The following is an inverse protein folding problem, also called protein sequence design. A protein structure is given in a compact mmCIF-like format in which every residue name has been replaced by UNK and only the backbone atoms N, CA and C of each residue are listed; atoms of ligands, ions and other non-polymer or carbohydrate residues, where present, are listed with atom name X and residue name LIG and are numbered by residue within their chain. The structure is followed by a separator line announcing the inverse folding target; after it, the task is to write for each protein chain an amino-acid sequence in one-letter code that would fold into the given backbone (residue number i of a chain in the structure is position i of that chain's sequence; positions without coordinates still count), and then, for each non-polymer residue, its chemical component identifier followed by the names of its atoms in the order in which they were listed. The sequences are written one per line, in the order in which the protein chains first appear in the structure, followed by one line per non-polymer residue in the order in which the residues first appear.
data_IF_748436931007
#
_entry.id   IF_748436931007
#
_cell.length_a   1.000
_cell.length_b   1.000
_cell.length_c   1.000
_cell.angle_alpha   90.00
_cell.angle_beta   90.00
_cell.angle_gamma   90.00
#
_symmetry.space_group_name_H-M   'P 1'
#
loop_
_entity.id
_entity.type
_entity.pdbx_description
1 polymer ?
#
# COMPACT_ATOMS: atom_id res chain seq x y z
N UNK A 1 7.92 -13.43 18.60
CA UNK A 1 6.81 -12.83 17.34
C UNK A 1 6.69 -11.61 16.71
N UNK A 2 7.04 -11.41 15.89
CA UNK A 2 6.89 -10.22 15.04
C UNK A 2 5.51 -10.19 13.92
N UNK A 3 4.92 -9.00 13.30
CA UNK A 3 4.09 -8.38 12.90
C UNK A 3 4.40 -7.76 11.84
N UNK A 4 4.27 -8.17 10.62
CA UNK A 4 4.48 -7.14 9.64
C UNK A 4 3.61 -6.90 8.67
N UNK A 5 3.27 -5.54 8.56
CA UNK A 5 2.09 -5.04 7.92
C UNK A 5 2.76 -4.11 6.56
N UNK A 6 1.72 -4.84 5.17
CA UNK A 6 2.30 -3.45 3.81
C UNK A 6 1.80 -1.90 4.60
N UNK A 7 1.91 -1.32 3.82
CA UNK A 7 1.39 0.19 4.21
C UNK A 7 0.25 0.95 3.19
N UNK A 8 -0.08 0.54 2.04
CA UNK A 8 -0.73 1.44 1.02
C UNK A 8 -2.10 0.42 0.55
N UNK A 9 -3.40 0.99 0.74
CA UNK A 9 -4.64 -0.30 0.75
C UNK A 9 -4.58 -0.75 1.98
N UNK A 10 -3.41 -1.43 2.75
CA UNK A 10 -3.68 -2.38 3.95
C UNK A 10 -3.51 -1.47 5.42
N UNK A 11 -2.97 -0.52 5.88
CA UNK A 11 -3.27 0.48 6.99
C UNK A 11 -3.71 2.03 6.22
N UNK A 12 -3.34 2.02 5.36
CA UNK A 12 -3.29 3.84 4.82
C UNK A 12 -4.83 3.57 3.97
N UNK A 13 -5.54 4.48 3.71
CA UNK A 13 -6.61 4.81 2.57
C UNK A 13 -6.05 5.45 1.61
N UNK A 14 -5.12 4.17 1.00
CA UNK A 14 -4.74 5.12 -0.67
C UNK A 14 -5.82 5.53 -1.28
N UNK A 15 -7.19 4.19 -1.89
CA UNK A 15 -7.91 4.49 -2.66
C UNK A 15 -8.30 5.78 -2.28
N UNK A 16 -8.98 6.47 -1.15
CA UNK A 16 -10.09 7.60 -0.86
C UNK A 16 -8.66 8.61 -1.13
N UNK A 17 -7.69 8.68 -0.44
CA UNK A 17 -6.64 9.67 -1.04
C UNK A 17 -6.78 9.97 -2.49
N UNK A 18 -6.58 9.08 -3.03
CA UNK A 18 -6.45 8.89 -4.81
C UNK A 18 -7.29 9.33 -5.74
N UNK A 19 -8.57 9.20 -5.19
CA UNK A 19 -10.11 9.24 -5.91
C UNK A 19 -10.39 10.80 -5.87
N UNK A 20 -9.93 11.50 -4.67
CA UNK A 20 -9.85 12.80 -4.46
C UNK A 20 -9.10 13.55 -5.00
N UNK A 21 -7.78 13.12 -5.44
CA UNK A 21 -6.79 13.67 -6.00
C UNK A 21 -7.02 13.90 -7.79
N UNK A 22 -7.74 12.47 -8.40
CA UNK A 22 -8.34 12.14 -9.52
C UNK A 22 -9.66 13.45 -9.64
N UNK A 23 -10.14 13.32 -8.80
CA UNK A 23 -11.37 14.14 -8.83
C UNK A 23 -11.16 15.68 -8.72
N UNK A 24 -10.72 16.68 -8.06
CA UNK A 24 -9.69 17.55 -8.36
C UNK A 24 -9.22 18.34 -9.59
N UNK A 25 -8.28 17.12 -9.93
CA UNK A 25 -7.87 17.43 -11.65
C UNK A 25 -9.08 17.22 -12.48
N UNK A 26 -9.71 16.36 -12.65
CA UNK A 26 -11.01 16.53 -13.54
C UNK A 26 -11.87 17.93 -13.22
N UNK A 27 -12.26 17.69 -12.63
CA UNK A 27 -12.79 19.22 -12.20
C UNK A 27 -12.70 20.07 -12.60
N UNK A 28 -10.89 20.42 -12.43
CA UNK A 28 -10.30 21.26 -12.90
C UNK A 28 -10.41 21.73 -14.54
N UNK A 29 -10.10 20.84 -14.98
CA UNK A 29 -9.59 20.59 -16.81
C UNK A 29 -10.88 19.93 -17.04
N UNK A 30 -12.28 19.98 -16.78
CA UNK A 30 -13.41 19.07 -17.05
C UNK A 30 -13.77 19.61 -18.73
N UNK A 31 -13.28 20.82 -19.14
CA UNK A 31 -13.64 21.80 -20.12
C UNK A 31 -12.79 21.36 -21.69
N UNK A 32 -11.53 20.32 -20.71
CA UNK A 32 -10.54 19.80 -21.98
C UNK A 32 -10.46 18.20 -21.97
N UNK A 33 -11.83 17.28 -21.14
CA UNK A 33 -11.18 16.26 -20.78
C UNK A 33 -12.82 15.63 -21.64
N UNK A 34 -12.64 14.64 -22.79
CA UNK A 34 -13.82 14.49 -23.34
C UNK A 34 -14.57 13.23 -22.50
N UNK A 35 -13.76 12.56 -21.91
CA UNK A 35 -14.10 11.22 -21.39
C UNK A 35 -15.02 11.70 -20.25
N UNK A 36 -16.21 10.34 -19.83
CA UNK A 36 -16.81 11.23 -18.14
C UNK A 36 -15.89 10.63 -17.10
N UNK A 37 -16.40 10.92 -16.00
CA UNK A 37 -15.21 11.09 -14.80
C UNK A 37 -14.86 9.37 -14.26
N UNK A 38 -16.20 8.59 -14.71
CA UNK A 38 -15.82 7.55 -14.64
C UNK A 38 -14.82 6.58 -15.42
N UNK A 39 -14.94 7.03 -16.55
CA UNK A 39 -13.65 6.27 -17.96
C UNK A 39 -12.80 7.09 -17.57
N UNK A 40 -12.15 8.32 -17.04
CA UNK A 40 -11.29 8.73 -16.64
C UNK A 40 -10.46 8.15 -15.57
N UNK A 41 -11.38 7.99 -14.46
CA UNK A 41 -10.73 7.29 -13.20
C UNK A 41 -10.26 5.70 -13.90
N UNK A 42 -10.93 5.43 -14.63
CA UNK A 42 -10.49 3.51 -15.07
C UNK A 42 -9.17 3.45 -15.60
N UNK A 43 -9.12 5.18 -16.59
CA UNK A 43 -7.35 5.65 -17.33
C UNK A 43 -6.62 5.83 -16.64
N UNK A 44 -7.17 6.75 -15.56
CA UNK A 44 -6.19 6.94 -14.76
C UNK A 44 -5.63 5.58 -13.66
N UNK A 45 -6.33 4.88 -12.89
CA UNK A 45 -5.88 3.77 -12.76
C UNK A 45 -4.82 2.71 -13.17
N UNK A 46 -5.44 2.42 -14.42
CA UNK A 46 -4.71 2.20 -15.50
C UNK A 46 -3.59 2.40 -15.65
N UNK A 47 -3.32 3.41 -15.89
CA UNK A 47 -1.82 3.82 -16.29
C UNK A 47 -1.14 4.10 -14.97
N UNK A 48 -1.83 4.63 -14.05
CA UNK A 48 -1.01 4.72 -12.46
C UNK A 48 -0.11 3.18 -12.06
N UNK A 49 -1.17 1.97 -12.45
CA UNK A 49 -0.61 0.51 -12.68
C UNK A 49 0.49 0.60 -13.02
N UNK A 50 0.56 0.34 -14.83
CA UNK A 50 1.92 0.50 -15.85
C UNK A 50 2.57 1.37 -15.25
N UNK A 51 2.70 2.88 -15.45
CA UNK A 51 3.96 3.40 -14.91
C UNK A 51 4.84 3.03 -13.20
N UNK A 52 3.53 2.70 -12.08
CA UNK A 52 4.10 2.11 -10.59
C UNK A 52 4.96 0.80 -11.13
N UNK A 53 4.50 -0.03 -12.14
CA UNK A 53 5.05 -1.33 -12.68
C UNK A 53 6.43 -1.28 -13.20
N UNK A 54 6.51 -0.12 -14.22
CA UNK A 54 8.20 -0.17 -14.57
C UNK A 54 8.84 1.07 -13.54
N UNK A 55 8.38 1.78 -12.50
CA UNK A 55 9.17 2.24 -11.09
C UNK A 55 10.03 0.30 -10.53
N UNK A 56 9.27 0.06 -10.04
CA UNK A 56 9.40 -1.15 -9.67
C UNK A 56 10.30 -2.07 -10.56
N UNK A 57 9.78 -2.09 -11.67
CA UNK A 57 11.60 -2.64 -12.55
C UNK A 57 12.93 -2.04 -12.50
N UNK A 58 12.69 -0.54 -12.23
CA UNK A 58 13.87 -0.06 -11.97
C UNK A 58 13.68 0.92 -13.23
N UNK A 59 13.29 0.71 -14.19
CA UNK A 59 12.96 1.07 -15.55
C UNK A 59 12.77 3.04 -15.71
N UNK A 60 11.90 3.51 -14.23
CA UNK A 60 11.55 4.75 -14.29
C UNK A 60 11.71 5.23 -12.84
N UNK A 61 12.29 6.65 -12.76
CA UNK A 61 11.89 7.09 -11.22
C UNK A 61 11.19 7.66 -10.77
N UNK A 62 10.62 7.59 -9.58
CA UNK A 62 9.58 7.93 -9.10
C UNK A 62 8.66 9.15 -9.19
N UNK A 63 9.15 10.37 -9.47
CA UNK A 63 8.74 11.54 -10.03
C UNK A 63 8.06 11.15 -11.35
N UNK A 64 9.19 10.25 -12.62
CA UNK A 64 8.22 10.04 -14.13
C UNK A 64 7.30 8.95 -14.35
N UNK A 65 7.39 7.98 -13.03
CA UNK A 65 6.06 7.28 -12.97
C UNK A 65 4.95 8.07 -12.68
N UNK A 66 4.95 8.87 -11.61
CA UNK A 66 3.72 9.87 -11.39
C UNK A 66 3.95 10.61 -12.01
N UNK A 67 4.52 11.47 -12.77
CA UNK A 67 3.77 12.44 -14.19
C UNK A 67 3.60 11.76 -15.15
N UNK A 68 4.28 10.30 -15.47
CA UNK A 68 4.25 9.39 -16.58
C UNK A 68 2.24 9.34 -16.92
N UNK A 69 1.42 9.30 -15.92
CA UNK A 69 0.43 8.59 -15.95
C UNK A 69 -0.49 9.83 -15.74
N UNK A 70 -0.60 11.06 -15.59
CA UNK A 70 -0.95 12.36 -16.01
C UNK A 70 -0.78 12.77 -17.14
N UNK A 71 0.26 12.62 -17.74
CA UNK A 71 0.46 12.90 -19.29
C UNK A 71 -0.20 12.03 -20.15
N UNK A 72 -0.61 10.65 -19.53
CA UNK A 72 -1.02 9.71 -20.58
C UNK A 72 -2.35 9.47 -21.20
N UNK A 73 -3.14 10.20 -19.33
CA UNK A 73 -4.19 10.52 -19.25
C UNK A 73 -4.81 11.23 -20.57
N UNK A 74 -4.02 12.41 -20.27
CA UNK A 74 -4.58 13.89 -21.10
C UNK A 74 -4.52 13.65 -22.27
N UNK A 75 -2.88 12.66 -22.95
CA UNK A 75 -3.17 11.88 -24.41
C UNK A 75 -4.17 11.46 -24.97
N UNK A 76 -4.56 10.41 -23.92
CA UNK A 76 -6.23 9.94 -24.34
C UNK A 76 -7.12 10.46 -24.63
N UNK A 77 -7.20 11.98 -24.25
CA UNK A 77 -8.32 12.83 -24.20
C UNK A 77 -8.33 13.50 -25.57
N UNK A 78 -7.25 13.13 -25.77
CA UNK A 78 -7.23 14.17 -27.29
C UNK A 78 -6.67 15.65 -27.08
N UNK A 79 -5.76 15.99 -26.01
CA UNK A 79 -5.41 16.98 -25.29
C UNK A 79 -4.09 16.92 -24.76
N UNK A 80 -2.73 16.46 -25.63
CA UNK A 80 -1.45 16.10 -24.91
C UNK A 80 -0.89 17.45 -24.14
N UNK A 81 -0.52 17.47 -22.78
CA UNK A 81 0.17 17.82 -22.35
C UNK A 81 1.18 18.40 -23.04
N UNK A 82 1.58 19.89 -22.87
CA UNK A 82 2.33 20.77 -24.50
C UNK A 82 3.47 20.98 -23.87
N UNK A 83 3.78 21.17 -22.34
CA UNK A 83 4.91 21.89 -21.82
C UNK A 83 5.07 21.09 -20.15
N UNK A 84 6.30 20.73 -20.35
CA UNK A 84 6.98 20.66 -18.48
C UNK A 84 5.99 21.12 -17.43
N UNK A 85 5.58 22.54 -17.53
CA UNK A 85 4.92 23.63 -16.59
C UNK A 85 3.86 23.23 -16.46
N UNK A 86 2.91 22.88 -17.57
CA UNK A 86 1.73 21.99 -17.49
C UNK A 86 1.93 21.09 -16.83
N UNK A 87 2.54 19.92 -16.94
CA UNK A 87 2.72 18.94 -16.84
C UNK A 87 2.92 19.13 -15.23
N UNK A 88 3.67 19.78 -14.68
CA UNK A 88 4.05 19.82 -13.47
C UNK A 88 3.05 20.74 -12.72
N UNK A 89 1.97 21.66 -13.34
CA UNK A 89 1.21 22.30 -12.54
C UNK A 89 -0.55 21.53 -12.19
N UNK A 90 -0.78 20.07 -13.19
CA UNK A 90 -1.54 19.55 -13.49
C UNK A 90 -1.28 18.13 -12.27
N UNK A 91 0.10 17.80 -11.91
CA UNK A 91 0.96 16.61 -10.78
C UNK A 91 0.33 17.86 -9.73
N UNK A 92 1.02 18.74 -9.18
CA UNK A 92 1.06 19.65 -8.51
C UNK A 92 -0.41 19.63 -7.57
N UNK A 93 -1.55 19.51 -8.52
CA UNK A 93 -2.84 19.93 -8.26
C UNK A 93 -2.99 18.45 -7.39
N UNK A 94 -2.95 17.77 -8.53
CA UNK A 94 -3.08 16.35 -8.05
C UNK A 94 -2.51 15.95 -6.60
N UNK A 95 -1.01 16.03 -6.83
CA UNK A 95 -0.39 15.41 -5.37
C UNK A 95 -1.04 16.73 -4.14
N UNK A 96 -1.18 17.52 -4.26
CA UNK A 96 -1.12 18.59 -2.91
C UNK A 96 -2.82 17.68 -2.45
N UNK A 97 -3.77 17.42 -2.77
CA UNK A 97 -5.16 16.68 -2.60
C UNK A 97 -4.74 15.41 -1.95
N UNK A 98 -4.16 14.89 -3.25
CA UNK A 98 -3.67 13.58 -2.72
C UNK A 98 -2.74 13.37 -1.18
N UNK A 99 -1.57 14.29 -1.23
CA UNK A 99 -0.93 14.23 -0.02
C UNK A 99 -1.42 14.32 1.63
N UNK A 100 -2.61 15.61 0.95
CA UNK A 100 -3.01 15.99 2.39
C UNK A 100 -4.38 14.54 3.11
N UNK A 101 -4.66 14.28 2.35
CA UNK A 101 -5.35 12.82 2.53
C UNK A 101 -5.31 11.54 2.81
N UNK A 102 -4.08 11.81 3.25
CA UNK A 102 -3.24 10.34 3.80
C UNK A 102 -3.75 10.25 5.01
N UNK A 103 -5.01 9.32 4.98
CA UNK A 103 -5.84 8.80 6.43
C UNK A 103 -5.32 7.20 6.74
N UNK A 104 -5.02 6.69 7.79
CA UNK A 104 -5.71 5.34 7.99
C UNK A 104 -6.42 4.81 8.21
N UNK A 105 -6.88 3.78 7.64
CA UNK A 105 -8.06 3.70 8.00
C UNK A 105 -8.58 3.05 9.38
N UNK A 106 -9.93 3.56 9.51
CA UNK A 106 -10.53 3.77 10.96
C UNK A 106 -10.24 2.79 11.78
N UNK A 107 -10.10 1.54 11.49
CA UNK A 107 -9.97 0.01 12.50
C UNK A 107 -7.91 0.10 12.81
N UNK A 108 -7.19 0.55 12.17
CA UNK A 108 -5.94 0.96 12.06
C UNK A 108 -5.77 1.06 13.01
N UNK A 109 -5.45 2.02 14.05
CA UNK A 109 -4.76 2.87 14.98
C UNK A 109 -5.47 2.47 15.94
N UNK A 110 -6.26 1.90 16.59
CA UNK A 110 -6.44 0.65 17.37
C UNK A 110 -6.26 -0.29 17.09
N UNK A 111 -6.09 -1.27 16.26
CA UNK A 111 -5.29 -2.27 16.19
C UNK A 111 -3.76 -2.35 16.87
N UNK A 112 -2.99 -1.16 16.24
CA UNK A 112 -1.97 -1.24 16.39
C UNK A 112 -1.35 -0.68 17.88
N UNK A 113 -2.20 -0.05 18.19
CA UNK A 113 -2.10 -0.14 19.84
C UNK A 113 -2.56 -0.88 20.61
N UNK A 114 -3.63 -2.01 20.28
CA UNK A 114 -3.70 -3.20 20.87
C UNK A 114 -2.81 -4.12 20.83
N UNK A 115 -1.97 -4.19 19.79
CA UNK A 115 -0.83 -4.82 19.34
C UNK A 115 0.53 -4.65 20.25
N UNK A 116 0.21 -3.32 20.18
CA UNK A 116 1.81 -2.34 21.08
C UNK A 116 1.41 -2.96 22.82
N UNK A 117 0.09 -2.58 23.21
CA UNK A 117 -0.45 -3.22 24.62
C UNK A 117 -0.03 -4.29 25.05
N UNK A 118 0.18 -5.28 23.83
CA UNK A 118 0.45 -6.72 24.44
C UNK A 118 1.96 -7.16 24.12
N UNK A 119 2.73 -6.04 23.79
CA UNK A 119 4.22 -6.14 23.45
C UNK A 119 4.60 -6.93 22.05
N UNK A 120 3.63 -7.04 21.05
CA UNK A 120 3.95 -7.50 19.35
C UNK A 120 4.62 -6.67 18.60
N UNK A 121 6.17 -7.01 18.86
CA UNK A 121 6.49 -6.47 17.64
C UNK A 121 6.21 -6.04 16.33
N UNK A 122 6.41 -5.08 15.56
CA UNK A 122 5.81 -4.96 14.63
C UNK A 122 6.56 -4.18 13.54
N UNK A 123 6.29 -4.67 11.98
CA UNK A 123 7.15 -3.76 11.37
C UNK A 123 6.22 -3.60 10.25
N UNK A 124 7.20 -2.41 9.33
CA UNK A 124 6.60 -2.33 7.94
C UNK A 124 7.32 -3.03 6.36
N UNK A 125 6.64 -3.54 6.03
CA UNK A 125 6.96 -4.59 4.42
C UNK A 125 6.57 -3.46 3.52
N UNK A 126 6.85 -2.42 2.58
CA UNK A 126 6.40 -1.29 1.57
C UNK A 126 6.97 -1.26 -0.03
N UNK A 127 6.55 -1.31 -0.63
CA UNK A 127 7.27 -0.68 -2.21
C UNK A 127 6.87 0.43 -2.03
N UNK A 128 7.79 1.31 -2.96
CA UNK A 128 7.48 2.96 -3.03
C UNK A 128 8.97 3.46 -2.56
N UNK A 129 8.72 4.61 -2.84
CA UNK A 129 10.01 5.83 -2.58
C UNK A 129 9.70 6.33 -0.68
N UNK A 130 11.22 5.90 -0.59
CA UNK A 130 11.70 5.73 1.01
C UNK A 130 10.77 7.45 1.40
N UNK A 131 10.96 8.41 0.85
CA UNK A 131 10.23 9.87 1.09
C UNK A 131 9.11 9.96 1.54
N UNK A 132 8.22 9.38 0.25
CA UNK A 132 7.01 9.14 0.54
C UNK A 132 6.26 8.43 1.66
N UNK A 133 6.95 6.83 1.67
CA UNK A 133 6.49 6.21 2.45
C UNK A 133 6.49 6.94 3.89
N UNK A 134 7.49 7.36 4.38
CA UNK A 134 8.38 7.89 5.57
C UNK A 134 7.13 8.75 5.81
N UNK A 135 7.02 9.60 4.83
CA UNK A 135 6.13 10.92 5.47
C UNK A 135 4.61 10.75 5.59
N UNK A 136 4.02 9.37 5.30
CA UNK A 136 2.80 8.99 5.40
C UNK A 136 3.03 8.26 6.84
N UNK A 137 3.90 7.53 7.31
CA UNK A 137 3.80 6.81 8.37
C UNK A 137 3.63 8.48 9.58
N UNK A 138 4.92 9.45 9.53
CA UNK A 138 4.86 10.47 10.01
C UNK A 138 3.62 11.66 10.38
N UNK A 139 2.97 11.51 9.32
CA UNK A 139 1.75 11.90 9.18
C UNK A 139 0.54 11.47 9.80
N UNK A 140 0.40 10.31 9.83
CA UNK A 140 -0.33 9.44 10.45
C UNK A 140 -0.10 9.53 12.00
N UNK A 141 0.94 9.86 12.68
CA UNK A 141 1.77 9.79 14.15
C UNK A 141 2.05 7.99 14.51
N UNK A 142 2.04 7.28 13.32
CA UNK A 142 2.12 5.65 13.92
C UNK A 142 4.27 5.33 13.61
N UNK A 143 4.81 6.14 13.30
CA UNK A 143 6.12 5.76 13.02
C UNK A 143 6.99 5.10 14.19
N UNK A 144 5.87 5.02 15.65
CA UNK A 144 6.91 4.44 16.16
C UNK A 144 6.57 3.69 17.04
N UNK A 145 5.63 2.90 15.90
CA UNK A 145 4.90 1.83 16.57
C UNK A 145 5.71 0.25 15.48
N UNK A 146 6.63 1.03 14.38
CA UNK A 146 7.17 0.04 14.21
C UNK A 146 8.61 0.10 13.88
N UNK A 147 9.10 -1.40 13.82
CA UNK A 147 10.63 -1.19 14.04
C UNK A 147 10.83 -3.10 13.76
N UNK A 148 11.42 -3.50 12.18
CA UNK A 148 12.13 -2.61 11.50
C UNK A 148 10.70 -1.93 10.63
N UNK A 149 10.89 -0.82 9.72
CA UNK A 149 10.91 -0.74 8.19
C UNK A 149 11.38 -0.70 7.19
N UNK A 150 11.13 -1.62 6.64
CA UNK A 150 11.89 -1.70 5.26
C UNK A 150 10.75 -1.03 3.79
N UNK A 151 11.36 -0.32 3.00
CA UNK A 151 11.12 0.17 1.82
C UNK A 151 11.44 0.03 0.86
N UNK A 152 11.17 -0.36 -0.38
CA UNK A 152 11.83 -1.68 -1.53
C UNK A 152 12.79 -0.56 -2.19
N UNK A 153 13.17 1.16 -2.53
CA UNK A 153 13.35 2.04 -2.69
C UNK A 153 14.87 1.61 -1.75
N UNK A 154 14.62 1.97 -0.62
CA UNK A 154 16.01 1.96 0.61
C UNK A 154 16.47 0.48 0.47
N UNK A 155 16.06 -0.32 -0.01
CA UNK A 155 16.81 -1.64 -0.25
C UNK A 155 17.19 -2.69 -1.33
N UNK A 156 16.44 -1.81 -2.47
CA UNK A 156 16.92 -2.23 -3.96
C UNK A 156 16.42 -3.55 -4.19
N UNK A 157 15.06 -3.63 -3.31
CA UNK A 157 14.54 -5.27 -3.77
C UNK A 157 12.74 -4.90 -3.61
N UNK A 158 11.82 -5.06 -4.31
CA UNK A 158 10.66 -4.45 -4.53
C UNK A 158 9.68 -5.97 -4.06
N UNK A 159 8.72 -6.34 -3.10
CA UNK A 159 7.76 -7.34 -3.68
C UNK A 159 7.29 -7.32 -5.03
N UNK A 160 6.73 -8.46 -5.45
CA UNK A 160 6.66 -9.85 -4.73
C UNK A 160 8.22 -10.85 -4.64
N UNK A 161 9.35 -10.12 -4.33
CA UNK A 161 10.85 -10.85 -4.28
C UNK A 161 10.48 -11.09 -2.86
N UNK A 162 11.32 -12.43 -2.51
CA UNK A 162 10.80 -13.17 -1.41
C UNK A 162 11.76 -12.34 -0.54
N UNK A 163 13.14 -11.78 -1.07
CA UNK A 163 14.45 -11.31 -0.21
C UNK A 163 14.22 -9.87 0.37
N UNK A 164 12.98 -9.49 0.17
CA UNK A 164 12.19 -8.26 0.69
C UNK A 164 12.19 -8.53 2.03
N UNK A 165 10.94 -10.13 2.13
CA UNK A 165 11.07 -10.17 3.47
C UNK A 165 11.97 -10.97 4.43
N UNK A 166 12.90 -11.67 3.64
CA UNK A 166 13.83 -12.30 4.31
C UNK A 166 14.67 -11.35 4.82
N UNK A 167 14.70 -9.89 4.24
CA UNK A 167 15.45 -8.83 4.76
C UNK A 167 15.09 -7.90 6.05
N UNK A 168 13.22 -8.24 5.98
CA UNK A 168 12.65 -7.71 7.02
C UNK A 168 12.51 -8.75 8.14
N UNK A 169 12.68 -9.99 8.11
CA UNK A 169 12.87 -11.14 9.42
C UNK A 169 14.06 -11.02 9.65
N UNK A 170 15.26 -10.58 8.76
CA UNK A 170 16.49 -10.61 9.20
C UNK A 170 17.01 -9.45 10.21
N UNK A 171 16.06 -8.21 9.83
CA UNK A 171 16.51 -6.84 10.78
C UNK A 171 15.35 -7.24 12.35
N UNK A 172 14.08 -8.39 11.90
CA UNK A 172 13.50 -8.22 12.96
C UNK A 172 13.84 -9.77 14.06
N UNK A 173 15.25 -9.72 13.19
CA UNK A 173 15.66 -10.77 14.19
C UNK A 173 14.71 -12.37 14.57
N UNK A 174 13.41 -12.39 13.54
CA UNK A 174 12.67 -13.40 13.92
C UNK A 174 12.78 -14.99 12.51
N UNK A 175 12.29 -15.25 12.94
CA UNK A 175 12.04 -16.74 12.38
C UNK A 175 10.88 -16.78 11.47
N UNK A 176 10.41 -17.87 10.09
CA UNK A 176 9.38 -17.65 9.32
C UNK A 176 8.19 -17.70 10.40
N UNK A 177 8.23 -18.72 11.31
CA UNK A 177 7.20 -19.35 12.00
C UNK A 177 6.89 -18.65 13.40
N UNK A 178 7.83 -17.72 13.71
CA UNK A 178 7.33 -16.53 14.39
C UNK A 178 7.24 -14.75 13.51
N UNK A 179 6.69 -15.42 12.42
CA UNK A 179 6.32 -14.01 11.81
C UNK A 179 5.30 -13.88 11.01
N UNK A 180 4.49 -12.79 11.12
CA UNK A 180 2.98 -12.56 10.64
C UNK A 180 3.63 -11.56 9.65
N UNK A 181 2.11 -11.65 8.36
CA UNK A 181 2.56 -10.74 7.24
C UNK A 181 0.75 -9.96 6.96
N UNK A 182 0.64 -9.39 7.18
CA UNK A 182 -0.59 -8.31 6.60
C UNK A 182 -0.65 -7.74 5.45
N UNK A 183 -1.36 -7.91 4.32
CA UNK A 183 -1.08 -6.97 3.10
C UNK A 183 -2.34 -7.62 2.28
N UNK A 184 -2.85 -6.24 1.20
CA UNK A 184 -4.12 -6.70 0.71
C UNK A 184 -3.99 -7.04 -0.65
N UNK A 185 -2.51 -7.18 -1.10
CA UNK A 185 -2.48 -7.75 -2.64
C UNK A 185 -1.86 -9.50 -2.50
N UNK A 186 -2.83 -10.33 -3.32
CA UNK A 186 -2.59 -11.59 -3.68
C UNK A 186 -1.45 -11.42 -3.64
N UNK A 187 -1.01 -11.18 -5.05
CA UNK A 187 0.31 -10.64 -5.62
C UNK A 187 1.60 -10.90 -4.94
N UNK A 188 1.54 -9.59 -4.44
CA UNK A 188 3.12 -8.90 -3.79
C UNK A 188 3.12 -9.21 -2.07
N UNK A 189 1.64 -9.54 -1.68
CA UNK A 189 2.01 -9.50 -0.30
C UNK A 189 1.60 -11.00 0.08
N UNK A 190 0.78 -12.03 -0.67
CA UNK A 190 -0.26 -13.22 0.04
C UNK A 190 0.97 -13.94 -0.51
N UNK A 191 0.62 -14.43 -1.90
CA UNK A 191 1.83 -15.44 -2.55
C UNK A 191 3.53 -15.42 -2.31
N UNK A 192 3.99 -14.28 -2.14
CA UNK A 192 5.60 -14.25 -1.69
C UNK A 192 5.42 -14.68 -0.38
N UNK A 193 4.63 -14.28 0.94
CA UNK A 193 4.94 -14.57 2.16
C UNK A 193 4.82 -16.19 2.48
N UNK A 194 3.44 -16.84 1.96
CA UNK A 194 3.40 -17.95 1.91
C UNK A 194 4.01 -19.16 1.30
N UNK A 195 4.79 -18.40 0.14
CA UNK A 195 5.85 -19.28 0.10
C UNK A 195 7.57 -19.05 0.82
N UNK A 196 7.52 -18.65 1.70
CA UNK A 196 7.90 -18.30 2.86
C UNK A 196 7.81 -18.91 3.71
N UNK A 197 6.49 -19.61 3.93
CA UNK A 197 5.87 -20.16 4.87
C UNK A 197 5.69 -19.15 6.27
N UNK A 198 5.82 -17.86 6.16
CA UNK A 198 5.38 -17.02 7.40
C UNK A 198 3.66 -17.13 7.10
N UNK A 199 3.01 -17.20 8.83
CA UNK A 199 1.68 -16.70 8.44
C UNK A 199 1.44 -15.43 8.14
N UNK A 200 0.05 -15.81 6.87
CA UNK A 200 0.12 -14.92 6.53
C UNK A 200 -1.47 -14.48 6.75
N UNK A 201 -2.53 -13.28 6.86
CA UNK A 201 -3.36 -12.60 6.53
C UNK A 201 -3.99 -11.81 5.25
N UNK A 202 -4.59 -12.44 4.31
CA UNK A 202 -5.02 -11.62 3.48
C UNK A 202 -6.26 -10.35 3.94
N UNK A 203 -5.91 -9.12 4.06
CA UNK A 203 -6.66 -7.80 3.92
C UNK A 203 -7.37 -7.56 2.89
N UNK A 204 -9.16 -8.40 2.79
CA UNK A 204 -9.81 -8.28 2.09
C UNK A 204 -10.85 -7.44 2.66
N UNK A 205 -10.90 -5.97 2.27
CA UNK A 205 -11.73 -5.17 2.76
C UNK A 205 -13.22 -5.30 2.00
N UNK A 206 -13.12 -5.95 0.78
CA UNK A 206 -14.59 -6.11 0.37
C UNK A 206 -15.33 -7.45 0.65
N UNK A 207 -14.71 -8.36 1.36
CA UNK A 207 -15.07 -9.49 1.97
C UNK A 207 -16.38 -9.91 2.14
N UNK A 208 -17.57 -10.46 1.53
CA UNK A 208 -18.44 -10.95 2.26
C UNK A 208 -18.68 -12.23 2.78
N UNK A 209 -19.43 -12.22 3.82
CA UNK A 209 -19.52 -13.45 4.68
C UNK A 209 -18.73 -14.00 5.71
N UNK A 210 -17.99 -15.19 6.66
CA UNK A 210 -17.25 -15.37 7.64
C UNK A 210 -16.36 -15.39 7.18
N UNK A 211 -15.04 -15.00 8.12
CA UNK A 211 -14.48 -15.57 8.47
C UNK A 211 -14.04 -16.80 8.14
N UNK A 212 -13.19 -17.28 7.57
CA UNK A 212 -12.60 -18.50 6.98
C UNK A 212 -11.09 -18.33 7.15
N UNK A 213 -10.72 -19.71 8.12
CA UNK A 213 -8.88 -19.93 8.32
C UNK A 213 -8.53 -20.96 7.27
N UNK A 214 -8.13 -20.99 6.18
CA UNK A 214 -8.00 -22.26 5.42
C UNK A 214 -6.86 -22.84 5.61
N UNK A 215 -5.83 -22.46 6.27
CA UNK A 215 -4.50 -23.12 6.59
C UNK A 215 -4.38 -23.03 8.43
N UNK A 216 -3.67 -24.01 8.93
CA UNK A 216 -3.18 -23.74 10.51
C UNK A 216 -2.07 -23.41 10.31
N UNK A 217 -0.96 -23.69 9.79
CA UNK A 217 0.62 -24.47 9.64
C UNK A 217 1.26 -24.24 8.80
N UNK A 218 1.87 -22.98 7.87
CA UNK A 218 1.43 -21.56 8.52
C UNK A 218 0.24 -21.17 8.59
N UNK A 219 -0.39 -20.54 9.45
CA UNK A 219 -1.64 -20.20 9.65
C UNK A 219 -1.78 -19.19 8.05
N UNK A 220 -3.15 -19.40 7.21
CA UNK A 220 -3.53 -18.40 5.84
C UNK A 220 -4.92 -18.42 6.48
N UNK A 221 -5.25 -16.70 6.91
CA UNK A 221 -6.93 -16.52 6.47
C UNK A 221 -7.09 -15.13 5.63
N UNK A 222 -8.13 -15.52 5.02
CA UNK A 222 -8.58 -14.17 4.88
C UNK A 222 -9.27 -12.87 5.68
N UNK A 223 -9.34 -12.13 5.82
CA UNK A 223 -9.82 -11.23 7.40
C UNK A 223 -10.37 -9.72 6.58
N UNK A 224 -11.42 -9.05 6.96
CA UNK A 224 -12.33 -8.17 6.04
C UNK A 224 -11.68 -6.91 6.72
N UNK A 225 -11.25 -6.86 8.11
CA UNK A 225 -10.96 -5.97 8.87
C UNK A 225 -9.49 -5.94 9.68
N UNK A 226 -9.23 -5.17 10.41
CA UNK A 226 -7.92 -4.98 11.67
C UNK A 226 -8.89 -5.79 12.86
N UNK A 227 -10.02 -5.36 13.26
CA UNK A 227 -10.48 -6.29 14.19
C UNK A 227 -10.46 -8.19 14.10
N UNK A 228 -10.83 -8.29 12.81
CA UNK A 228 -10.66 -9.76 12.53
C UNK A 228 -9.03 -10.62 12.57
N UNK A 229 -8.26 -9.49 12.32
CA UNK A 229 -7.40 -9.61 12.42
C UNK A 229 -6.36 -9.92 13.56
N UNK A 230 -6.90 -8.99 14.58
CA UNK A 230 -6.29 -8.81 16.18
C UNK A 230 -6.65 -10.28 16.75
N UNK A 231 -7.55 -10.54 16.50
CA UNK A 231 -8.89 -11.57 17.12
C UNK A 231 -7.87 -12.67 16.90
N UNK A 232 -7.42 -12.71 15.37
CA UNK A 232 -6.58 -14.06 15.22
C UNK A 232 -5.32 -14.27 15.91
N UNK A 233 -4.60 -13.06 15.91
CA UNK A 233 -2.97 -12.92 16.44
C UNK A 233 -2.93 -13.18 17.79
N UNK A 234 -4.16 -12.63 18.57
CA UNK A 234 -4.73 -12.75 19.88
C UNK A 234 -4.88 -14.50 20.31
N UNK A 235 -5.59 -15.36 19.18
CA UNK A 235 -5.99 -16.37 19.76
C UNK A 235 -4.86 -17.23 19.15
N UNK A 236 -3.82 -16.94 18.38
CA UNK A 236 -2.14 -17.77 18.23
C UNK A 236 -1.68 -17.53 19.39
N UNK A 237 -1.77 -16.44 20.05
CA UNK A 237 -0.87 -16.40 21.73
C UNK A 237 -0.90 -17.62 22.35
N UNK A 238 -2.21 -17.85 22.63
CA UNK A 238 -2.95 -18.23 23.52
C UNK A 238 -3.04 -19.99 23.46
N UNK A 239 -2.37 -20.41 22.78
CA UNK A 239 -2.30 -21.79 21.95
C UNK A 239 -1.00 -22.56 21.84
#
# INVERSE_FOLDING_TARGET
MVVFFDLDRTLMDFESAENLGIKAVFEKYKNEIYMDFNEFCVQWKKWAQHFFDKYSAGELTFDEQRKGRIAKVFELNRNPIKSQEELDSRFSLYWSIYEKEYNLFSDALPALKKLSDINIQMGIITNGDSENQRSKLKKAGVTDFFSPIVISSEVGISKPDLKIFQKAMELANSSESETWYIGDSPEHDIVPARKLRINTLYLNRKRQGELKIEQKNPLYAEVKDFYEMTEIIENALKG
#
